data_IF_924402006830
#
_entry.id   IF_924402006830
#
_cell.length_a   1.000
_cell.length_b   1.000
_cell.length_c   1.000
_cell.angle_alpha   90.00
_cell.angle_beta   90.00
_cell.angle_gamma   90.00
#
_symmetry.space_group_name_H-M   'P 1'
#
loop_
_entity.id
_entity.type
_entity.pdbx_description
1 polymer ?
#
# COMPACT_ATOMS: atom_id res chain seq x y z
N UNK A 1 4.27 -15.12 16.99
CA UNK A 1 4.57 -13.84 17.53
C UNK A 1 3.27 -12.89 16.32
N UNK A 2 2.01 -12.53 16.61
CA UNK A 2 0.84 -11.70 15.93
C UNK A 2 1.47 -10.94 15.65
N UNK A 3 1.29 -10.89 13.89
CA UNK A 3 1.76 -10.13 12.88
C UNK A 3 0.45 -8.79 12.52
N UNK A 4 0.21 -7.96 12.25
CA UNK A 4 -0.91 -7.15 12.06
C UNK A 4 -0.47 -6.52 10.13
N UNK A 5 -1.06 -6.50 9.46
CA UNK A 5 -0.85 -5.82 8.18
C UNK A 5 -2.25 -5.01 7.69
N UNK A 6 -1.76 -3.64 7.15
CA UNK A 6 -2.77 -2.73 6.58
C UNK A 6 -2.78 -2.37 4.95
N UNK A 7 -3.30 -2.79 4.57
CA UNK A 7 -3.44 -2.57 3.26
C UNK A 7 -4.23 -1.46 2.96
N UNK A 8 -3.72 -0.68 1.42
CA UNK A 8 -4.34 0.65 0.49
C UNK A 8 -4.50 0.32 -0.79
N UNK A 9 -4.88 0.74 -0.87
CA UNK A 9 -5.36 1.20 -3.05
C UNK A 9 -5.56 2.82 -2.67
N UNK A 10 -5.27 2.89 -3.90
CA UNK A 10 -5.75 4.60 -5.18
C UNK A 10 -4.84 4.68 -6.40
N UNK A 11 -5.63 5.49 -7.03
CA UNK A 11 -4.93 5.90 -8.24
C UNK A 11 -3.90 5.98 -8.53
N UNK A 12 -3.53 5.39 -9.86
CA UNK A 12 -1.84 5.82 -10.20
C UNK A 12 -1.77 7.41 -11.00
N UNK A 13 -2.54 7.82 -11.41
CA UNK A 13 -2.60 8.40 -12.44
C UNK A 13 -1.04 9.07 -13.11
N UNK A 14 -1.03 8.43 -13.73
CA UNK A 14 0.39 8.25 -14.76
C UNK A 14 0.03 7.41 -16.26
N UNK A 15 0.59 8.15 -17.06
CA UNK A 15 0.56 7.31 -18.53
C UNK A 15 1.80 6.24 -18.58
N UNK A 16 3.30 6.47 -17.85
CA UNK A 16 3.94 5.69 -18.14
C UNK A 16 4.73 4.89 -17.12
N UNK A 17 5.62 3.63 -17.39
CA UNK A 17 5.91 2.59 -16.10
C UNK A 17 7.14 3.84 -15.80
N UNK A 18 7.94 4.92 -16.31
CA UNK A 18 8.90 5.66 -15.74
C UNK A 18 8.25 6.30 -14.15
N UNK A 19 7.21 7.19 -15.26
CA UNK A 19 6.04 7.81 -13.93
C UNK A 19 5.74 6.72 -12.41
N UNK A 20 5.40 6.06 -13.20
CA UNK A 20 5.16 4.75 -11.80
C UNK A 20 5.63 4.38 -10.91
N UNK A 21 7.15 4.55 -11.49
CA UNK A 21 8.31 4.30 -10.73
C UNK A 21 8.94 5.36 -10.31
N UNK A 22 8.88 6.85 -10.88
CA UNK A 22 8.75 7.99 -9.66
C UNK A 22 8.02 8.02 -8.66
N UNK A 23 6.38 7.35 -8.74
CA UNK A 23 5.70 7.63 -7.73
C UNK A 23 5.61 6.67 -6.79
N UNK A 24 6.47 5.37 -6.61
CA UNK A 24 6.71 4.75 -5.86
C UNK A 24 8.05 5.06 -4.93
N UNK A 25 8.67 5.53 -5.60
CA UNK A 25 10.19 6.29 -5.34
C UNK A 25 9.20 7.59 -4.12
N UNK A 26 8.64 8.40 -4.65
CA UNK A 26 7.93 9.09 -3.94
C UNK A 26 7.45 8.76 -2.77
N UNK A 27 6.59 7.42 -2.42
CA UNK A 27 5.87 6.77 -1.97
C UNK A 27 6.29 6.38 -1.02
N UNK A 28 8.06 5.43 -0.68
CA UNK A 28 8.63 4.97 -0.32
C UNK A 28 9.67 6.37 0.24
N UNK A 29 9.76 7.61 -0.39
CA UNK A 29 10.14 8.30 0.36
C UNK A 29 9.96 9.50 1.88
N UNK A 30 8.00 9.26 1.34
CA UNK A 30 7.36 9.30 2.70
C UNK A 30 6.97 8.50 3.50
N UNK A 31 7.63 7.60 3.17
CA UNK A 31 6.93 6.23 4.36
C UNK A 31 7.91 6.15 5.18
N UNK A 32 9.33 6.05 4.59
CA UNK A 32 10.59 6.00 5.38
C UNK A 32 10.88 6.24 6.38
N UNK A 33 10.46 7.90 6.65
CA UNK A 33 10.94 8.90 8.29
C UNK A 33 9.59 8.06 9.08
N UNK A 34 8.35 8.12 8.24
CA UNK A 34 7.32 7.42 9.63
C UNK A 34 7.58 6.32 9.45
N UNK A 35 7.95 5.03 9.21
CA UNK A 35 8.41 3.70 9.43
C UNK A 35 9.88 3.73 10.47
N UNK A 36 10.72 4.76 10.29
CA UNK A 36 11.54 4.72 11.19
C UNK A 36 11.55 4.50 12.46
N UNK A 37 10.39 5.30 13.00
CA UNK A 37 10.03 4.81 14.45
C UNK A 37 9.44 3.54 15.11
N UNK A 38 9.34 3.01 14.26
CA UNK A 38 8.35 1.06 14.04
C UNK A 38 9.37 0.15 13.43
N UNK A 39 10.63 -0.53 14.51
CA UNK A 39 11.61 -0.96 14.21
C UNK A 39 11.04 -2.58 13.49
N UNK A 40 9.89 -3.25 13.50
CA UNK A 40 9.06 -4.48 13.23
C UNK A 40 8.32 -4.05 11.86
N UNK A 41 8.23 -2.62 11.53
CA UNK A 41 7.16 -2.02 10.06
C UNK A 41 8.65 -2.51 9.11
N UNK A 42 7.48 -3.45 8.03
CA UNK A 42 7.72 -3.63 6.51
C UNK A 42 6.96 -3.34 5.51
N UNK A 43 7.15 -2.35 4.56
CA UNK A 43 6.07 -2.66 3.31
C UNK A 43 6.18 -2.89 2.11
N UNK A 44 5.34 -2.92 1.21
CA UNK A 44 5.63 -3.28 -0.21
C UNK A 44 4.43 -2.22 -0.94
N UNK A 45 5.54 -1.99 -1.70
CA UNK A 45 4.45 -1.14 -2.65
C UNK A 45 4.12 -1.94 -4.38
N UNK A 46 3.31 -1.58 -4.89
CA UNK A 46 3.24 -1.86 -6.52
C UNK A 46 1.81 -1.22 -7.31
N UNK A 47 2.88 -1.13 -8.55
CA UNK A 47 2.14 -0.44 -9.26
C UNK A 47 1.12 -1.39 -10.61
N UNK A 48 0.19 -1.44 -10.71
CA UNK A 48 -0.41 -2.58 -11.44
C UNK A 48 -1.21 -1.89 -12.74
N UNK A 49 -0.55 -1.76 -14.05
CA UNK A 49 -1.12 -1.70 -14.90
C UNK A 49 -1.96 -2.47 -15.67
N UNK A 50 -2.07 -3.78 -15.16
CA UNK A 50 -3.10 -4.74 -16.09
C UNK A 50 -3.95 -5.55 -15.38
N UNK A 51 -4.92 -5.97 -15.22
CA UNK A 51 -5.44 -7.14 -14.22
C UNK A 51 -4.75 -8.05 -13.83
N UNK A 52 -4.17 -8.92 -14.83
CA UNK A 52 -3.56 -10.36 -14.35
C UNK A 52 -2.27 -9.98 -13.65
N UNK A 53 -1.58 -9.03 -13.57
CA UNK A 53 -0.29 -8.80 -13.04
C UNK A 53 -0.68 -8.51 -11.45
N UNK A 54 -2.18 -8.43 -10.87
CA UNK A 54 -2.69 -8.16 -9.71
C UNK A 54 -3.35 -9.61 -8.99
N UNK A 55 -3.71 -10.44 -10.21
CA UNK A 55 -4.06 -12.17 -9.77
C UNK A 55 -3.07 -12.75 -9.47
N UNK A 56 -1.65 -12.72 -9.61
CA UNK A 56 -0.83 -13.22 -9.69
C UNK A 56 0.17 -13.01 -7.89
N UNK A 57 -0.31 -11.89 -7.65
CA UNK A 57 0.18 -10.90 -6.29
C UNK A 57 -1.32 -11.06 -5.25
N UNK A 58 -2.50 -10.58 -5.66
CA UNK A 58 -3.89 -10.62 -4.55
C UNK A 58 -4.68 -11.32 -4.95
N UNK A 59 -4.84 -12.11 -3.87
CA UNK A 59 -5.95 -12.79 -3.45
C UNK A 59 -7.48 -12.44 -4.05
N UNK A 60 -7.99 -11.17 -4.01
CA UNK A 60 -9.21 -10.68 -4.74
C UNK A 60 -9.33 -9.45 -5.63
N UNK A 61 -8.53 -9.25 -6.94
CA UNK A 61 -7.85 -8.05 -7.71
C UNK A 61 -9.14 -6.95 -7.79
N UNK A 62 -10.23 -7.60 -7.73
CA UNK A 62 -11.48 -7.11 -7.65
C UNK A 62 -11.77 -5.89 -6.39
N UNK A 63 -11.66 -5.69 -5.40
CA UNK A 63 -11.00 -4.98 -4.39
C UNK A 63 -10.66 -3.42 -4.46
N UNK A 64 -8.99 -4.32 -5.21
CA UNK A 64 -8.45 -3.02 -5.09
C UNK A 64 -9.22 -2.24 -6.35
N UNK A 65 -9.39 -2.55 -7.54
CA UNK A 65 -9.97 -1.85 -8.39
C UNK A 65 -11.48 -0.64 -8.11
N UNK A 66 -11.99 -1.53 -7.15
CA UNK A 66 -13.71 -0.70 -6.71
C UNK A 66 -12.97 0.16 -5.37
N UNK A 67 -11.58 0.52 -5.32
CA UNK A 67 -11.40 1.31 -4.36
C UNK A 67 -10.85 2.34 -5.31
N UNK A 68 -9.74 1.94 -6.30
CA UNK A 68 -8.50 2.68 -6.89
C UNK A 68 -10.01 3.00 -8.72
N UNK A 69 -10.97 2.67 -8.78
CA UNK A 69 -11.81 3.34 -9.58
C UNK A 69 -11.79 2.39 -10.87
N UNK A 70 -9.98 2.13 -11.46
CA UNK A 70 -10.10 1.77 -12.92
C UNK A 70 -8.19 1.73 -12.95
N UNK A 71 -7.42 0.98 -13.89
CA UNK A 71 -6.35 1.30 -13.96
C UNK A 71 -5.53 2.41 -14.37
N UNK A 72 -4.09 2.72 -14.21
CA UNK A 72 -3.42 1.96 -13.67
C UNK A 72 -3.49 2.13 -12.44
N UNK A 73 -3.56 1.46 -11.29
CA UNK A 73 -3.54 1.17 -9.59
C UNK A 73 -2.14 1.18 -8.79
N UNK A 74 -2.06 1.75 -7.73
CA UNK A 74 -1.35 1.84 -6.58
C UNK A 74 -1.63 1.39 -5.32
N UNK A 75 -0.99 0.06 -4.51
CA UNK A 75 -1.04 -0.83 -3.66
C UNK A 75 0.00 -0.62 -2.65
N UNK A 76 -0.39 -0.62 -1.46
CA UNK A 76 0.58 -0.54 -0.57
C UNK A 76 0.27 -1.48 0.27
N UNK A 77 1.08 -2.20 0.82
CA UNK A 77 0.71 -3.10 2.12
C UNK A 77 1.90 -3.19 3.61
N UNK A 78 1.60 -2.37 4.36
CA UNK A 78 2.66 -2.05 5.55
C UNK A 78 2.38 -3.32 6.53
N UNK A 79 3.68 -4.18 6.94
CA UNK A 79 3.17 -5.38 8.02
C UNK A 79 4.00 -5.06 9.24
N UNK A 80 3.72 -5.49 10.39
CA UNK A 80 4.10 -4.87 11.43
C UNK A 80 3.69 -5.86 12.69
N UNK A 81 4.42 -5.55 13.89
CA UNK A 81 4.01 -6.58 14.80
C UNK A 81 2.63 -5.94 15.71
N UNK A 82 1.77 -6.47 16.41
CA UNK A 82 0.35 -6.23 17.21
C UNK A 82 0.48 -4.80 17.70
N UNK A 83 0.00 -3.99 17.89
CA UNK A 83 -0.24 -2.43 17.95
C UNK A 83 1.16 -2.32 18.33
N UNK A 84 2.02 -1.81 17.13
CA UNK A 84 3.09 -1.68 17.42
C UNK A 84 3.04 -0.07 16.20
N UNK A 85 2.49 0.41 15.00
CA UNK A 85 1.95 1.23 14.01
C UNK A 85 0.32 1.81 14.75
N UNK A 86 0.57 3.30 14.91
CA UNK A 86 -1.03 3.87 15.31
C UNK A 86 -1.70 3.44 13.92
N UNK A 87 -2.97 3.48 13.94
CA UNK A 87 -4.17 3.70 12.85
C UNK A 87 -3.58 5.54 11.94
N UNK A 88 -3.30 6.07 12.82
CA UNK A 88 -3.11 7.69 12.05
C UNK A 88 -1.90 8.17 11.82
N UNK A 89 -0.71 7.06 12.08
CA UNK A 89 1.07 7.51 11.41
C UNK A 89 1.29 7.48 10.18
N UNK A 90 0.25 6.88 8.93
CA UNK A 90 0.09 7.24 7.67
C UNK A 90 -0.75 8.30 7.26
N UNK A 91 -1.95 8.29 7.93
CA UNK A 91 -2.77 9.30 7.49
C UNK A 91 -2.06 10.47 6.59
N UNK A 92 -1.28 11.05 6.73
CA UNK A 92 -0.99 11.76 5.38
C UNK A 92 -0.09 11.76 4.51
N UNK A 93 0.89 10.33 4.13
CA UNK A 93 0.63 9.64 2.86
C UNK A 93 -0.21 9.10 2.23
N UNK A 94 -1.51 8.29 3.29
CA UNK A 94 -2.59 8.48 2.66
C UNK A 94 -3.29 9.14 1.59
N UNK A 95 -3.41 10.46 1.77
CA UNK A 95 -3.51 11.79 1.35
C UNK A 95 -2.74 12.40 0.59
N UNK A 96 -1.22 11.88 0.73
CA UNK A 96 -0.29 12.75 -0.85
C UNK A 96 -0.74 11.61 -1.46
N UNK A 97 -0.78 10.08 -1.27
CA UNK A 97 -0.70 9.37 -2.22
C UNK A 97 -2.36 9.00 -2.81
N UNK A 98 -3.64 9.78 -2.58
CA UNK A 98 -4.90 9.69 -2.82
C UNK A 98 -5.28 7.88 -2.45
N UNK A 99 -4.40 7.32 -1.28
CA UNK A 99 -4.73 5.89 -0.86
C UNK A 99 -5.92 5.55 -0.13
N UNK A 100 -6.63 4.66 -0.20
CA UNK A 100 -7.59 4.31 0.83
C UNK A 100 -7.32 2.91 1.30
N UNK A 101 -7.79 2.97 2.85
CA UNK A 101 -7.63 1.61 3.55
C UNK A 101 -8.68 0.80 2.88
N UNK A 102 -8.18 -0.58 2.37
CA UNK A 102 -8.80 -1.63 2.38
C UNK A 102 -9.27 -2.61 3.27
N UNK A 103 -8.31 -2.46 4.54
CA UNK A 103 -8.69 -3.26 5.58
C UNK A 103 -7.05 -3.16 6.17
N UNK A 104 -7.01 -3.95 7.60
CA UNK A 104 -6.15 -4.41 8.20
C UNK A 104 -6.95 -6.05 8.91
N UNK A 105 -5.44 -7.17 8.73
CA UNK A 105 -5.70 -8.58 8.70
C UNK A 105 -4.45 -8.65 9.94
N UNK A 106 -5.48 -9.64 11.06
CA UNK A 106 -4.40 -10.15 11.96
C UNK A 106 -3.83 -11.54 11.29
N UNK A 107 -2.59 -11.74 11.36
CA UNK A 107 -1.69 -13.45 10.92
C UNK A 107 -1.77 -14.00 12.30
N UNK A 108 -2.78 -14.80 12.42
CA UNK A 108 -2.52 -15.94 13.15
C UNK A 108 -1.85 -16.85 12.87
N UNK A 109 -0.47 -16.79 14.00
CA UNK A 109 0.50 -18.27 13.58
C UNK A 109 -0.38 -18.95 14.17
#
# INVERSE_FOLDING_TARGET
>A
MVQECREWAGPLRVGTRTQAYERLVGLKEALTPVLAGYPSARFLARAYFETESMENDLLVPAVLLAVAGALPVLWLNVTYEDEEVPADALVEVERLFELRLLGEFRRIE
#
